data_IF_194726100778
#
_entry.id   IF_194726100778
#
_cell.length_a   1.000
_cell.length_b   1.000
_cell.length_c   1.000
_cell.angle_alpha   90.00
_cell.angle_beta   90.00
_cell.angle_gamma   90.00
#
_symmetry.space_group_name_H-M   'P 1'
#
loop_
_entity.id
_entity.type
_entity.pdbx_description
1 polymer ?
#
# COMPACT_ATOMS: atom_id res chain seq x y z
N UNK A 1 -23.36 16.20 29.25
CA UNK A 1 -25.04 16.49 29.65
C UNK A 1 -25.49 16.60 27.88
N UNK A 2 -26.66 15.69 27.18
CA UNK A 2 -26.65 15.65 26.15
C UNK A 2 -28.18 16.55 26.21
N UNK A 3 -27.76 17.70 25.42
CA UNK A 3 -29.19 19.13 25.47
C UNK A 3 -29.78 18.13 24.27
N UNK A 4 -31.10 17.73 25.49
CA UNK A 4 -32.64 17.63 24.43
C UNK A 4 -32.76 17.05 22.96
N UNK A 5 -32.95 15.52 23.22
CA UNK A 5 -33.64 15.18 21.54
C UNK A 5 -33.22 15.92 20.30
N UNK A 6 -32.29 16.41 19.92
CA UNK A 6 -31.66 16.71 18.76
C UNK A 6 -31.26 15.26 17.98
N UNK A 7 -31.97 14.58 17.09
CA UNK A 7 -31.88 13.46 16.35
C UNK A 7 -30.29 13.66 15.49
N UNK A 8 -29.18 13.78 15.98
CA UNK A 8 -27.71 13.76 15.46
C UNK A 8 -27.83 12.47 14.42
N UNK A 9 -26.96 12.79 13.32
CA UNK A 9 -26.66 11.43 12.08
C UNK A 9 -25.32 11.86 11.38
N UNK A 10 -24.39 10.58 11.71
CA UNK A 10 -23.34 10.62 10.99
C UNK A 10 -23.60 10.17 9.56
N UNK A 11 -23.75 10.58 8.51
CA UNK A 11 -23.86 10.33 7.20
C UNK A 11 -22.68 10.28 6.32
N UNK A 12 -21.42 10.73 6.95
CA UNK A 12 -20.63 10.90 5.74
C UNK A 12 -19.24 9.60 6.45
N UNK A 13 -18.54 9.27 5.53
CA UNK A 13 -17.53 8.34 6.43
C UNK A 13 -16.30 9.44 6.79
N UNK A 14 -15.41 9.11 7.97
CA UNK A 14 -14.59 9.86 8.71
C UNK A 14 -13.23 10.37 7.57
N UNK A 15 -12.81 11.73 7.84
CA UNK A 15 -11.75 11.89 6.91
C UNK A 15 -10.63 11.55 7.60
N UNK A 16 -9.92 10.74 7.32
CA UNK A 16 -8.38 10.17 8.30
C UNK A 16 -7.04 11.10 8.13
N UNK A 17 -6.32 11.15 9.16
CA UNK A 17 -5.65 11.84 9.21
C UNK A 17 -4.65 10.83 10.06
N UNK A 18 -3.51 10.73 9.73
CA UNK A 18 -2.16 9.69 10.26
C UNK A 18 -0.85 10.61 10.51
N UNK A 19 -0.20 10.56 11.49
CA UNK A 19 0.99 11.04 11.87
C UNK A 19 1.83 10.54 12.26
N UNK A 20 3.20 10.33 11.95
CA UNK A 20 3.93 8.98 11.72
C UNK A 20 4.56 9.90 13.08
N UNK A 21 4.92 8.73 14.45
CA UNK A 21 5.41 9.25 15.51
C UNK A 21 6.96 9.74 15.73
N UNK A 22 7.74 9.39 14.83
CA UNK A 22 9.47 9.76 14.77
C UNK A 22 9.42 10.69 13.82
N UNK A 23 8.68 10.68 12.83
CA UNK A 23 9.21 11.52 11.61
C UNK A 23 8.60 13.01 11.79
N UNK A 24 7.34 12.53 12.06
CA UNK A 24 5.73 13.70 12.13
C UNK A 24 5.53 13.95 11.15
N UNK A 25 5.80 13.17 10.19
CA UNK A 25 5.28 12.81 8.39
C UNK A 25 3.77 13.16 8.83
N UNK A 26 3.03 13.67 7.81
CA UNK A 26 1.62 13.67 8.16
C UNK A 26 0.91 12.97 6.51
N UNK A 27 0.30 12.02 6.62
CA UNK A 27 -0.87 11.43 6.05
C UNK A 27 -1.96 11.38 5.66
N UNK A 28 -3.00 12.51 5.02
CA UNK A 28 -4.56 12.48 4.97
C UNK A 28 -4.94 11.69 3.95
N UNK A 29 -6.54 11.29 3.91
CA UNK A 29 -7.35 10.82 3.01
C UNK A 29 -8.61 11.30 3.60
N UNK A 30 -9.06 11.91 2.29
CA UNK A 30 -10.95 12.09 2.12
C UNK A 30 -11.48 11.08 1.05
N UNK A 31 -10.88 10.19 1.07
CA UNK A 31 -11.56 9.45 -0.10
C UNK A 31 -12.18 7.67 0.87
N UNK A 32 -12.14 8.03 1.93
CA UNK A 32 -12.51 6.83 2.34
C UNK A 32 -14.25 6.25 2.37
N UNK A 33 -14.11 5.20 1.81
CA UNK A 33 -15.39 4.53 1.39
C UNK A 33 -16.43 3.98 2.80
N UNK A 34 -15.53 3.25 3.97
CA UNK A 34 -15.76 3.03 5.00
C UNK A 34 -14.85 2.89 6.17
N UNK A 35 -15.13 3.14 7.59
CA UNK A 35 -14.81 2.84 8.47
C UNK A 35 -15.31 1.93 9.72
N UNK A 36 -14.87 1.38 10.13
CA UNK A 36 -15.37 0.35 11.30
C UNK A 36 -14.42 0.18 12.51
N UNK A 37 -14.58 0.13 13.60
CA UNK A 37 -14.14 -0.03 15.29
C UNK A 37 -14.47 -1.10 15.93
N UNK A 38 -13.64 -1.51 16.06
CA UNK A 38 -13.85 -2.76 17.33
C UNK A 38 -13.35 -2.72 18.46
N UNK A 39 -14.01 -3.43 19.45
CA UNK A 39 -13.08 -3.51 20.61
C UNK A 39 -13.05 -4.63 21.12
N UNK A 40 -12.23 -5.09 21.54
CA UNK A 40 -12.02 -6.57 22.11
C UNK A 40 -11.54 -6.25 24.15
N UNK A 41 -11.71 -6.85 24.75
CA UNK A 41 -11.83 -6.88 26.38
C UNK A 41 -11.70 -8.24 26.98
N UNK A 42 -10.37 -8.65 27.38
CA UNK A 42 -10.26 -9.95 27.55
C UNK A 42 -10.87 -9.93 29.55
N UNK A 43 -11.52 -10.76 30.38
CA UNK A 43 -11.95 -10.74 31.03
C UNK A 43 -11.47 -12.28 31.96
N UNK A 44 -11.22 -11.35 33.01
CA UNK A 44 -10.59 -12.68 33.98
C UNK A 44 -11.44 -12.90 35.30
N UNK A 45 -11.89 -13.96 35.65
CA UNK A 45 -13.06 -14.17 37.02
C UNK A 45 -12.16 -14.90 37.27
N UNK A 46 -12.41 -14.10 38.82
CA UNK A 46 -11.31 -14.71 40.07
C UNK A 46 -12.84 -15.14 41.11
N UNK A 47 -13.17 -16.38 41.06
CA UNK A 47 -13.92 -17.65 41.99
C UNK A 47 -13.84 -18.07 42.96
N UNK A 48 -14.21 -18.09 44.39
CA UNK A 48 -13.91 -18.70 45.35
C UNK A 48 -14.77 -19.09 45.71
N UNK A 49 -14.86 -19.93 47.32
CA UNK A 49 -15.73 -20.74 47.86
C UNK A 49 -16.08 -21.81 47.51
N UNK A 50 -17.15 -23.00 48.51
CA UNK A 50 -17.97 -24.08 47.93
C UNK A 50 -18.60 -24.12 46.88
N UNK A 51 -19.23 -22.73 46.50
CA UNK A 51 -20.28 -22.72 45.37
C UNK A 51 -19.24 -22.05 44.34
N UNK A 52 -18.06 -21.95 44.53
CA UNK A 52 -17.27 -21.52 42.99
C UNK A 52 -17.92 -20.23 42.53
N UNK A 53 -18.54 -19.00 43.51
CA UNK A 53 -18.64 -17.87 43.46
C UNK A 53 -17.81 -16.92 42.32
N UNK A 54 -18.53 -15.70 41.70
CA UNK A 54 -18.09 -15.10 41.18
C UNK A 54 -17.41 -14.03 42.20
N UNK A 55 -16.21 -13.74 42.66
CA UNK A 55 -16.18 -12.59 43.73
C UNK A 55 -15.32 -11.10 43.34
N UNK A 56 -14.66 -11.38 41.55
CA UNK A 56 -14.53 -10.27 41.04
C UNK A 56 -13.94 -10.60 39.60
N UNK A 57 -14.01 -9.18 38.61
CA UNK A 57 -14.31 -9.72 37.46
C UNK A 57 -13.18 -8.58 37.16
N UNK A 58 -11.76 -9.18 36.25
CA UNK A 58 -10.79 -8.25 36.12
C UNK A 58 -10.57 -7.82 34.42
N UNK A 59 -10.64 -7.08 34.20
CA UNK A 59 -10.71 -6.35 32.70
C UNK A 59 -9.29 -6.44 32.58
N UNK A 60 -9.14 -7.17 31.65
CA UNK A 60 -7.39 -6.81 30.86
C UNK A 60 -7.29 -6.89 29.36
N UNK A 61 -5.75 -6.32 28.81
CA UNK A 61 -5.75 -6.49 27.24
C UNK A 61 -7.07 -6.08 26.29
N UNK A 62 -7.46 -4.94 26.80
CA UNK A 62 -8.47 -3.92 26.09
C UNK A 62 -7.33 -3.56 24.27
N UNK A 63 -8.16 -4.50 23.38
CA UNK A 63 -7.70 -4.14 21.57
C UNK A 63 -8.64 -3.05 21.27
N UNK A 64 -8.09 -2.33 20.65
CA UNK A 64 -9.01 -1.46 19.45
C UNK A 64 -8.62 -1.97 18.66
N UNK A 65 -9.34 -2.69 17.38
CA UNK A 65 -9.02 -2.46 16.27
C UNK A 65 -10.17 -1.45 14.71
N UNK A 66 -9.49 -1.00 14.08
CA UNK A 66 -9.69 -0.10 13.15
C UNK A 66 -9.48 -0.46 11.91
N UNK A 67 -10.08 -0.28 11.14
CA UNK A 67 -10.48 -1.21 9.86
C UNK A 67 -10.63 0.63 9.09
N UNK A 68 -10.57 0.37 7.64
CA UNK A 68 -10.42 1.68 6.67
C UNK A 68 -10.19 0.94 5.35
N UNK A 69 -11.00 1.46 4.71
CA UNK A 69 -11.50 0.99 3.39
C UNK A 69 -11.37 2.19 2.37
N UNK A 70 -10.09 2.57 1.44
CA UNK A 70 -10.10 3.62 1.09
C UNK A 70 -10.58 3.33 -0.53
N UNK A 71 -11.01 4.09 -1.46
CA UNK A 71 -11.54 4.05 -2.90
C UNK A 71 -10.12 4.24 -3.65
N UNK A 72 -9.55 5.31 -2.96
CA UNK A 72 -8.04 5.97 -3.61
C UNK A 72 -6.88 5.16 -3.03
N UNK A 73 -6.28 4.18 -3.79
CA UNK A 73 -4.49 3.62 -3.84
C UNK A 73 -4.01 4.73 -3.65
N UNK A 74 -3.51 5.02 -2.34
CA UNK A 74 -2.43 6.13 -2.38
C UNK A 74 -1.82 5.48 -1.96
N UNK A 75 -0.20 5.33 -2.39
CA UNK A 75 1.04 4.79 -2.29
C UNK A 75 1.33 5.21 -1.12
N UNK A 76 1.34 5.79 -0.25
CA UNK A 76 2.37 6.48 0.68
C UNK A 76 1.63 5.66 1.73
N UNK A 77 0.40 5.50 1.76
CA UNK A 77 -0.06 4.63 2.71
C UNK A 77 0.21 2.75 2.03
N UNK A 78 0.69 2.73 1.34
CA UNK A 78 0.41 1.47 1.53
C UNK A 78 1.93 0.84 1.89
N UNK A 79 3.17 2.26 1.57
CA UNK A 79 4.22 2.51 1.83
C UNK A 79 4.53 1.86 3.27
N UNK A 80 3.45 3.15 4.09
CA UNK A 80 3.02 2.86 5.35
C UNK A 80 3.31 1.73 5.83
N UNK A 81 2.17 1.07 4.99
CA UNK A 81 1.37 -0.15 6.00
C UNK A 81 2.82 -1.34 5.96
N UNK A 82 3.31 -1.30 4.89
CA UNK A 82 4.63 -2.21 4.74
C UNK A 82 5.82 -2.07 5.18
N UNK A 83 5.97 -0.78 5.92
CA UNK A 83 7.16 0.02 6.55
C UNK A 83 8.10 0.01 5.10
N UNK A 84 7.64 0.65 4.42
CA UNK A 84 8.72 0.66 3.37
C UNK A 84 8.86 2.34 2.62
N UNK A 85 10.48 2.39 2.54
CA UNK A 85 10.88 3.69 1.79
C UNK A 85 10.36 3.93 0.73
N UNK A 86 9.97 5.09 0.06
CA UNK A 86 9.40 5.93 -0.97
C UNK A 86 10.70 7.10 -1.32
N UNK A 87 11.08 6.25 -2.29
CA UNK A 87 12.56 7.60 -3.19
C UNK A 87 11.91 8.54 -3.97
N UNK A 88 11.73 9.50 -3.81
CA UNK A 88 11.83 10.18 -4.99
C UNK A 88 12.83 11.02 -6.13
N UNK A 89 12.85 11.13 -7.61
CA UNK A 89 13.76 11.56 -8.16
C UNK A 89 15.26 11.10 -8.43
N UNK A 90 15.31 9.94 -8.04
CA UNK A 90 16.27 9.15 -8.21
C UNK A 90 16.35 8.20 -9.33
N UNK A 91 17.94 8.14 -9.73
CA UNK A 91 17.93 7.01 -10.58
C UNK A 91 17.93 5.83 -9.87
N UNK A 92 17.09 4.77 -10.68
CA UNK A 92 17.00 3.25 -9.94
C UNK A 92 16.97 2.10 -11.34
N UNK A 93 16.96 0.80 -10.58
CA UNK A 93 17.20 0.11 -11.11
C UNK A 93 15.63 -0.51 -11.54
N UNK A 94 15.12 -0.51 -12.91
CA UNK A 94 13.98 -1.14 -13.04
C UNK A 94 13.85 -2.43 -14.14
N UNK A 95 13.08 -2.73 -13.92
CA UNK A 95 13.20 -4.20 -14.98
C UNK A 95 11.86 -4.41 -16.51
N UNK A 96 12.79 -4.70 -17.36
CA UNK A 96 11.43 -5.32 -18.30
C UNK A 96 11.80 -6.73 -17.88
N UNK A 97 10.47 -7.23 -18.20
CA UNK A 97 9.49 -8.26 -18.10
C UNK A 97 9.91 -9.18 -19.37
N UNK A 98 10.10 -10.46 -19.50
CA UNK A 98 10.08 -11.49 -20.49
C UNK A 98 8.66 -11.18 -21.53
N UNK A 99 9.15 -10.35 -22.89
CA UNK A 99 7.77 -10.50 -23.55
C UNK A 99 8.57 -10.78 -25.11
N UNK A 100 7.55 -11.14 -26.01
CA UNK A 100 7.47 -10.82 -27.17
C UNK A 100 7.37 -9.78 -28.20
N UNK A 101 8.78 -9.66 -28.89
CA UNK A 101 8.83 -8.59 -29.75
C UNK A 101 9.14 -8.66 -31.07
N UNK A 102 7.90 -8.31 -32.03
CA UNK A 102 8.55 -8.58 -33.48
C UNK A 102 9.35 -7.73 -34.31
N UNK A 103 9.89 -8.77 -34.99
CA UNK A 103 11.22 -8.43 -36.00
C UNK A 103 10.41 -7.45 -37.27
N UNK A 104 11.32 -6.07 -37.10
CA UNK A 104 10.84 -5.23 -38.30
C UNK A 104 12.23 -4.76 -38.94
N UNK A 105 12.27 -4.64 -40.24
CA UNK A 105 13.67 -4.57 -40.91
C UNK A 105 14.89 -5.35 -40.65
N UNK A 106 14.51 -6.81 -40.09
CA UNK A 106 15.53 -6.82 -39.46
C UNK A 106 16.91 -7.10 -38.38
N UNK A 107 15.49 -6.00 -37.11
CA UNK A 107 15.70 -5.41 -36.36
C UNK A 107 14.65 -5.94 -35.30
N UNK A 108 15.18 -5.45 -33.74
CA UNK A 108 14.58 -6.27 -32.62
C UNK A 108 14.30 -4.51 -32.42
N UNK A 109 13.60 -3.95 -31.52
CA UNK A 109 13.70 -3.06 -30.62
C UNK A 109 13.17 -3.09 -29.37
N UNK A 110 14.07 -2.70 -28.15
CA UNK A 110 13.95 -2.77 -26.81
C UNK A 110 13.02 -2.06 -26.16
N UNK A 111 12.67 -1.94 -25.07
CA UNK A 111 11.64 -1.01 -24.59
C UNK A 111 12.14 0.26 -24.15
N UNK A 112 13.68 -0.41 -23.47
CA UNK A 112 14.78 0.18 -23.11
C UNK A 112 16.08 0.06 -23.10
N UNK A 113 17.36 0.54 -23.00
CA UNK A 113 18.35 0.26 -22.70
C UNK A 113 18.35 -0.29 -21.53
N UNK A 114 19.62 -2.06 -22.34
CA UNK A 114 20.28 -2.19 -20.94
C UNK A 114 21.04 -1.93 -20.08
N UNK A 115 20.90 -1.85 -18.66
CA UNK A 115 22.14 -1.38 -17.98
C UNK A 115 23.57 -1.79 -18.21
N UNK A 116 24.52 -1.61 -18.36
CA UNK A 116 25.80 -1.85 -18.52
C UNK A 116 26.16 -2.92 -17.86
N UNK A 117 26.36 -4.27 -18.20
CA UNK A 117 26.85 -5.44 -17.89
C UNK A 117 25.54 -6.24 -18.20
N UNK A 118 24.39 -5.93 -18.28
CA UNK A 118 23.32 -6.53 -18.16
C UNK A 118 23.41 -7.34 -19.88
N UNK A 119 23.06 -8.94 -19.88
CA UNK A 119 22.84 -9.71 -21.29
C UNK A 119 21.00 -9.80 -21.51
N UNK A 120 21.05 -9.48 -22.57
CA UNK A 120 19.63 -10.13 -22.92
C UNK A 120 19.64 -11.23 -24.11
N UNK A 121 19.26 -12.14 -23.36
CA UNK A 121 18.96 -13.20 -24.26
C UNK A 121 17.62 -13.17 -24.73
N UNK A 122 17.68 -13.49 -26.11
CA UNK A 122 16.59 -13.58 -26.84
C UNK A 122 16.36 -15.23 -27.58
N UNK A 123 15.42 -15.56 -27.61
CA UNK A 123 14.50 -16.66 -28.14
C UNK A 123 13.77 -16.49 -29.09
N UNK A 124 13.64 -17.96 -30.12
CA UNK A 124 12.78 -17.85 -30.68
C UNK A 124 11.40 -18.41 -30.50
N UNK A 125 10.45 -19.13 -31.23
CA UNK A 125 9.54 -19.72 -30.62
C UNK A 125 9.51 -20.98 -30.03
N UNK A 126 10.56 -21.34 -30.70
CA UNK A 126 10.90 -22.69 -30.14
C UNK A 126 11.92 -22.93 -29.04
N UNK A 127 12.01 -21.75 -28.56
CA UNK A 127 13.18 -21.93 -27.31
C UNK A 127 14.61 -21.83 -27.63
N UNK A 128 14.76 -21.76 -29.07
CA UNK A 128 16.14 -21.75 -28.95
C UNK A 128 16.99 -20.62 -29.22
N UNK A 129 18.27 -20.22 -28.87
CA UNK A 129 18.79 -18.75 -28.53
C UNK A 129 18.65 -18.38 -30.03
N UNK A 130 19.16 -17.55 -29.99
CA UNK A 130 19.21 -16.16 -31.02
C UNK A 130 20.62 -15.65 -31.05
N UNK A 131 21.34 -15.22 -31.56
CA UNK A 131 22.59 -14.85 -32.00
C UNK A 131 22.04 -12.82 -32.07
N UNK A 132 21.76 -12.39 -30.82
CA UNK A 132 21.98 -10.45 -31.44
C UNK A 132 22.83 -9.75 -30.79
N UNK A 133 23.31 -8.48 -31.73
CA UNK A 133 24.21 -7.75 -31.38
C UNK A 133 23.05 -6.32 -30.88
N UNK A 134 23.30 -5.92 -29.58
CA UNK A 134 22.48 -4.95 -29.60
C UNK A 134 23.08 -3.69 -29.30
N UNK A 135 22.83 -2.34 -30.52
CA UNK A 135 23.57 -1.11 -29.81
C UNK A 135 22.86 0.24 -29.30
N UNK A 136 22.57 -0.18 -27.77
CA UNK A 136 21.20 0.54 -26.67
C UNK A 136 20.10 -0.33 -27.32
N UNK A 137 19.10 0.41 -27.64
CA UNK A 137 17.92 -0.74 -27.50
C UNK A 137 17.75 -1.47 -29.01
N UNK A 138 18.60 -1.28 -30.20
CA UNK A 138 18.08 -2.11 -31.27
C UNK A 138 18.99 -3.01 -31.73
N UNK A 139 18.81 -4.24 -31.65
CA UNK A 139 19.39 -5.34 -32.15
C UNK A 139 18.97 -6.10 -33.40
N UNK A 140 20.16 -5.95 -33.65
CA UNK A 140 20.17 -6.72 -35.24
C UNK A 140 19.80 -8.05 -35.28
N UNK A 141 18.94 -8.64 -36.31
CA UNK A 141 18.87 -9.81 -36.40
C UNK A 141 18.52 -10.79 -37.80
N UNK A 142 18.98 -11.92 -38.03
CA UNK A 142 18.57 -12.79 -39.22
C UNK A 142 17.40 -13.38 -39.53
N UNK A 143 16.40 -13.06 -38.82
CA UNK A 143 15.01 -13.45 -38.86
C UNK A 143 14.05 -12.54 -39.98
N UNK A 144 13.42 -13.04 -40.08
CA UNK A 144 12.55 -12.85 -41.29
C UNK A 144 11.52 -11.54 -40.64
N UNK A 145 11.08 -10.75 -41.34
CA UNK A 145 10.19 -9.67 -40.85
C UNK A 145 8.48 -10.02 -40.24
N UNK A 146 8.01 -9.95 -39.23
CA UNK A 146 6.72 -10.16 -38.62
C UNK A 146 7.18 -11.39 -37.74
N UNK A 147 8.47 -12.10 -37.61
CA UNK A 147 8.56 -13.02 -36.78
C UNK A 147 8.70 -12.40 -34.84
N UNK A 148 8.42 -13.26 -34.20
CA UNK A 148 7.83 -12.84 -32.49
C UNK A 148 9.38 -13.98 -32.33
N UNK A 149 10.79 -12.71 -31.51
CA UNK A 149 11.02 -13.22 -30.23
C UNK A 149 10.93 -12.67 -28.99
N UNK A 150 11.18 -13.85 -28.48
CA UNK A 150 10.97 -13.77 -27.00
C UNK A 150 12.44 -12.96 -26.51
N UNK A 151 12.22 -12.07 -25.85
CA UNK A 151 13.14 -11.53 -25.15
C UNK A 151 13.21 -11.74 -23.56
N UNK A 152 14.37 -11.99 -22.54
CA UNK A 152 14.76 -12.83 -21.57
C UNK A 152 14.27 -10.96 -20.67
N UNK A 153 13.96 -11.16 -19.44
CA UNK A 153 13.79 -9.86 -18.38
C UNK A 153 15.48 -9.42 -18.10
N UNK A 154 15.91 -8.42 -18.16
CA UNK A 154 16.78 -7.16 -17.63
C UNK A 154 16.50 -6.11 -17.17
N UNK A 155 17.59 -5.74 -16.66
CA UNK A 155 17.32 -3.98 -15.70
C UNK A 155 17.96 -3.17 -16.42
N UNK A 156 17.38 -2.37 -16.52
CA UNK A 156 17.94 -0.78 -17.24
C UNK A 156 17.61 0.32 -15.89
N UNK A 157 18.26 1.75 -16.14
CA UNK A 157 18.24 2.44 -15.62
C UNK A 157 17.34 3.32 -15.85
N UNK A 158 16.10 3.61 -14.81
CA UNK A 158 15.05 4.79 -14.81
C UNK A 158 15.34 6.27 -13.88
N UNK A 159 14.66 7.11 -14.55
CA UNK A 159 14.68 8.52 -13.47
C UNK A 159 13.18 7.93 -13.08
N UNK A 160 12.98 7.25 -12.00
CA UNK A 160 11.96 7.00 -11.06
C UNK A 160 11.13 8.39 -10.69
N UNK A 161 10.18 8.88 -10.78
CA UNK A 161 9.38 9.62 -10.31
C UNK A 161 9.56 9.30 -8.83
N UNK A 162 8.89 7.95 -8.95
CA UNK A 162 9.03 7.19 -7.05
C UNK A 162 8.96 5.90 -7.19
N UNK A 163 9.91 5.46 -6.47
CA UNK A 163 10.32 3.78 -6.04
C UNK A 163 9.73 4.17 -4.62
N UNK A 164 8.67 2.61 -4.53
CA UNK A 164 8.78 2.01 -3.91
C UNK A 164 9.86 0.52 -2.72
N UNK A 165 10.62 1.04 -1.92
CA UNK A 165 11.59 -0.31 -1.90
C UNK A 165 10.95 -1.16 -0.69
N UNK A 166 10.32 -2.28 -0.65
CA UNK A 166 9.81 -3.10 0.38
C UNK A 166 11.39 -4.30 0.80
N UNK A 167 12.05 -3.79 2.39
CA UNK A 167 12.71 -4.75 2.61
C UNK A 167 12.15 -5.76 4.12
N UNK A 168 12.48 -6.74 3.78
CA UNK A 168 12.38 -7.54 4.82
C UNK A 168 12.39 -7.47 6.36
N UNK A 169 13.45 -7.06 7.15
CA UNK A 169 13.55 -6.26 8.24
C UNK A 169 13.12 -5.04 8.72
N UNK A 170 12.38 -4.23 8.12
CA UNK A 170 11.53 -2.94 7.96
C UNK A 170 9.95 -3.30 8.33
N UNK A 171 9.58 -3.15 9.70
CA UNK A 171 8.20 -2.80 9.87
C UNK A 171 7.56 -1.93 9.57
N UNK A 172 6.32 -1.46 10.01
CA UNK A 172 5.57 -0.64 9.83
C UNK A 172 5.86 0.12 11.31
N UNK A 173 5.89 1.61 10.81
CA UNK A 173 6.18 2.06 12.67
C UNK A 173 4.88 2.25 12.99
N UNK A 174 5.14 3.16 14.10
CA UNK A 174 3.42 3.82 15.21
C UNK A 174 2.98 4.65 14.83
N UNK A 175 1.91 5.11 14.95
CA UNK A 175 1.07 6.25 13.84
C UNK A 175 0.08 6.99 15.18
N UNK A 176 0.22 8.21 14.86
CA UNK A 176 -1.23 8.31 15.80
C UNK A 176 -2.01 8.91 14.37
N UNK A 177 -3.35 8.13 14.70
CA UNK A 177 -4.69 8.58 13.99
C UNK A 177 -5.82 9.50 14.69
N UNK A 178 -6.27 10.65 13.38
CA UNK A 178 -7.31 11.05 13.76
C UNK A 178 -8.23 10.83 12.79
N UNK A 179 -9.64 10.38 12.89
CA UNK A 179 -10.89 10.56 12.42
C UNK A 179 -11.71 11.25 13.01
N UNK A 180 -12.00 12.15 11.70
CA UNK A 180 -13.03 13.55 11.37
C UNK A 180 -14.40 13.18 10.92
N UNK A 181 -15.01 13.19 11.23
CA UNK A 181 -16.62 13.11 11.46
C UNK A 181 -17.32 14.38 11.60
N UNK A 182 -18.34 14.33 10.06
CA UNK A 182 -19.65 15.52 10.16
C UNK A 182 -20.66 14.76 10.33
N UNK A 183 -21.00 15.72 11.89
CA UNK A 183 -22.81 15.60 12.53
C UNK A 183 -23.62 16.16 11.76
N UNK A 184 -24.79 15.28 11.46
CA UNK A 184 -25.92 16.15 10.73
C UNK A 184 -27.09 16.33 11.34
N UNK A 185 -27.86 17.03 11.16
CA UNK A 185 -29.14 17.67 12.12
C UNK A 185 -30.00 16.73 10.58
N UNK A 186 -31.32 16.55 11.50
CA UNK A 186 -32.49 16.15 10.91
C UNK A 186 -32.73 16.70 9.50
N UNK A 187 -32.22 18.20 9.07
CA UNK A 187 -32.13 19.30 7.61
C UNK A 187 -30.98 18.88 6.85
N UNK A 188 -30.16 17.91 7.19
CA UNK A 188 -28.81 17.78 6.38
C UNK A 188 -27.94 18.96 6.69
N UNK A 189 -27.99 19.66 7.71
CA UNK A 189 -26.77 20.77 7.69
C UNK A 189 -25.90 20.46 8.79
N UNK A 190 -24.75 20.30 8.62
CA UNK A 190 -23.95 20.29 9.42
C UNK A 190 -23.68 21.15 10.77
N UNK A 191 -23.79 20.51 12.06
CA UNK A 191 -23.93 20.91 13.25
C UNK A 191 -22.55 20.93 13.92
N UNK A 192 -22.20 20.01 13.84
CA UNK A 192 -20.16 19.45 14.43
C UNK A 192 -19.49 18.87 13.57
N UNK A 193 -18.51 18.85 14.20
CA UNK A 193 -17.32 17.94 13.91
C UNK A 193 -17.34 16.93 15.08
N UNK A 194 -16.98 15.88 14.61
CA UNK A 194 -16.58 15.00 15.69
C UNK A 194 -15.28 14.23 15.30
N UNK A 195 -14.12 14.43 16.32
CA UNK A 195 -12.91 14.04 15.85
C UNK A 195 -12.75 12.47 16.98
N UNK A 196 -12.04 11.80 16.55
CA UNK A 196 -11.43 10.10 17.10
C UNK A 196 -10.30 10.45 17.49
N UNK A 197 -9.14 10.39 18.62
CA UNK A 197 -7.75 10.29 18.12
C UNK A 197 -7.52 9.11 18.94
N UNK A 198 -6.71 8.25 18.29
CA UNK A 198 -5.92 7.44 18.54
C UNK A 198 -4.27 7.94 18.55
N UNK A 199 -3.88 7.56 19.80
CA UNK A 199 -2.22 8.46 20.17
C UNK A 199 -1.49 7.25 19.68
N UNK A 200 -1.86 5.83 19.37
CA UNK A 200 -1.03 5.32 18.84
C UNK A 200 -1.64 3.82 18.45
N UNK A 201 -1.92 3.36 16.90
CA UNK A 201 -1.71 2.80 16.02
C UNK A 201 -1.28 2.13 15.40
N UNK A 202 -0.70 0.70 14.95
CA UNK A 202 0.50 0.26 14.56
C UNK A 202 -1.01 -0.53 13.44
N UNK A 203 -0.04 -0.36 12.05
CA UNK A 203 -0.66 -1.21 11.20
C UNK A 203 -0.92 -2.90 11.13
N UNK A 204 -2.07 -3.43 10.89
CA UNK A 204 -2.06 -4.89 10.96
C UNK A 204 -1.68 -5.74 9.73
N UNK A 205 -0.58 -6.45 9.88
CA UNK A 205 -0.62 -7.44 8.42
C UNK A 205 -1.16 -8.27 8.04
N UNK A 206 -2.38 -8.14 7.55
CA UNK A 206 -3.45 -9.41 7.96
C UNK A 206 -3.95 -10.10 6.31
#
# INVERSE_FOLDING_TARGET
MAKNGQIEFLLSVADVLLIDKESKAQLASATLKSHNMSQTVDTTEIRAGQRNDVLATIKNNKTIEVTIEDVQQQRDFIAMMLGADVKEGQKVDAYVLPQGIEVKEGKITLPHAPKEGQNVTVEDEKGETVEVTFQGVEGTVSQGNGTILYISGYAYEADAEQLMTIASDKFAGSYQMVLDEQVFNADMQIIARKQTVFHKVIPNDS
#
